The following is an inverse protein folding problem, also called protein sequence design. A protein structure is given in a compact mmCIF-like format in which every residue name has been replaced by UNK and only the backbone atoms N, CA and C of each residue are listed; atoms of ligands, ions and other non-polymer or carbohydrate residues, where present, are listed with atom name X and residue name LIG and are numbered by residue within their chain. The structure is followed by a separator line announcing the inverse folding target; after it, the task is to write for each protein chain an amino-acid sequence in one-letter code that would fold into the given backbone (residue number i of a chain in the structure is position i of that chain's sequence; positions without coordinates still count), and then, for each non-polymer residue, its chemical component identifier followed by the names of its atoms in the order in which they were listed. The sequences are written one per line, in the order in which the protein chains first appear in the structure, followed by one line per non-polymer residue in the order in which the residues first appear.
data_IF_384463995087
#
_entry.id   IF_384463995087
#
_cell.length_a   1.000
_cell.length_b   1.000
_cell.length_c   1.000
_cell.angle_alpha   90.00
_cell.angle_beta   90.00
_cell.angle_gamma   90.00
#
_symmetry.space_group_name_H-M   'P 1'
#
loop_
_entity.id
_entity.type
_entity.pdbx_description
1 polymer ?
#
# COMPACT_ATOMS: atom_id res chain seq x y z
N UNK A 1 -30.05 25.03 4.36
CA UNK A 1 -29.75 23.73 3.35
C UNK A 1 -30.34 23.17 2.11
N UNK A 2 -31.65 23.38 2.09
CA UNK A 2 -32.32 23.30 1.02
C UNK A 2 -31.95 24.09 -0.46
N UNK A 3 -32.16 24.96 -0.04
CA UNK A 3 -31.51 26.18 -1.26
C UNK A 3 -30.34 26.27 -1.63
N UNK A 4 -29.40 25.86 -0.61
CA UNK A 4 -27.85 25.32 -0.98
C UNK A 4 -27.79 24.23 -2.20
N UNK A 5 -28.40 23.35 -1.35
CA UNK A 5 -28.37 21.86 -2.07
C UNK A 5 -28.85 22.22 -4.00
N UNK A 6 -29.98 23.05 -3.78
CA UNK A 6 -30.21 23.41 -5.50
C UNK A 6 -29.71 24.22 -6.12
N UNK A 7 -28.91 24.91 -5.52
CA UNK A 7 -27.90 25.80 -6.07
C UNK A 7 -26.39 24.60 -6.52
N UNK A 8 -26.31 23.49 -5.73
CA UNK A 8 -25.25 23.11 -5.85
C UNK A 8 -25.23 22.69 -6.82
N UNK A 9 -26.49 21.46 -6.93
CA UNK A 9 -26.97 20.93 -8.28
C UNK A 9 -27.01 21.64 -9.63
N UNK A 10 -27.43 22.70 -9.28
CA UNK A 10 -27.19 23.55 -10.58
C UNK A 10 -25.94 23.85 -11.23
N UNK A 11 -25.02 24.19 -10.30
CA UNK A 11 -23.19 24.02 -10.72
C UNK A 11 -23.17 22.84 -11.17
N UNK A 12 -23.07 21.93 -10.53
CA UNK A 12 -22.97 20.34 -11.29
C UNK A 12 -23.37 20.41 -12.16
N UNK A 13 -24.65 20.21 -12.59
CA UNK A 13 -25.59 20.28 -13.85
C UNK A 13 -24.77 21.24 -15.03
N UNK A 14 -24.19 22.46 -14.88
CA UNK A 14 -23.64 23.37 -16.02
C UNK A 14 -22.11 23.16 -15.89
N UNK A 15 -21.56 22.39 -15.19
CA UNK A 15 -20.22 22.15 -15.47
C UNK A 15 -19.09 21.05 -15.04
N UNK A 16 -19.94 19.96 -14.36
CA UNK A 16 -19.48 18.38 -14.48
C UNK A 16 -19.56 17.94 -16.04
N UNK A 17 -17.92 17.56 -15.70
CA UNK A 17 -17.41 17.16 -17.65
C UNK A 17 -17.72 18.07 -18.44
N UNK A 18 -18.11 19.62 -18.16
CA UNK A 18 -18.56 20.13 -19.49
C UNK A 18 -17.75 21.35 -19.27
N UNK A 19 -16.16 21.16 -18.27
CA UNK A 19 -14.96 22.71 -18.10
C UNK A 19 -14.38 22.83 -19.79
N UNK A 20 -14.44 23.54 -19.77
CA UNK A 20 -13.63 24.33 -21.03
C UNK A 20 -12.94 25.60 -21.27
N UNK A 21 -11.90 25.94 -21.80
CA UNK A 21 -11.43 27.06 -21.32
C UNK A 21 -12.22 28.42 -21.90
N UNK A 22 -13.26 27.86 -22.36
CA UNK A 22 -14.72 29.01 -23.00
C UNK A 22 -15.04 29.48 -21.62
N UNK A 23 -15.54 28.36 -20.53
CA UNK A 23 -16.58 28.84 -19.18
C UNK A 23 -15.84 28.59 -18.25
N UNK A 24 -14.61 27.93 -18.45
CA UNK A 24 -13.45 27.84 -16.98
C UNK A 24 -13.65 29.20 -15.95
N UNK A 25 -13.77 30.29 -16.33
CA UNK A 25 -13.86 31.63 -15.57
C UNK A 25 -14.52 31.80 -14.62
N UNK A 26 -15.58 31.34 -15.78
CA UNK A 26 -16.86 31.77 -15.20
C UNK A 26 -17.28 30.65 -14.07
N UNK A 27 -17.21 29.23 -14.17
CA UNK A 27 -17.11 28.28 -12.80
C UNK A 27 -16.24 28.88 -11.95
N UNK A 28 -14.71 29.20 -12.41
CA UNK A 28 -14.55 29.78 -11.05
C UNK A 28 -15.10 30.85 -10.04
N UNK A 29 -15.42 32.20 -10.86
CA UNK A 29 -15.84 33.27 -10.14
C UNK A 29 -17.07 32.75 -9.44
N UNK A 30 -18.07 31.62 -10.28
CA UNK A 30 -19.32 31.61 -9.75
C UNK A 30 -19.24 30.55 -8.31
N UNK A 31 -18.07 29.79 -8.32
CA UNK A 31 -17.58 28.81 -7.24
C UNK A 31 -17.02 30.09 -5.97
N UNK A 32 -16.27 31.27 -6.10
CA UNK A 32 -15.74 32.01 -5.34
C UNK A 32 -17.03 33.07 -4.62
N UNK A 33 -17.99 33.24 -5.35
CA UNK A 33 -18.89 33.67 -4.91
C UNK A 33 -19.56 33.07 -3.69
N UNK A 34 -19.75 31.74 -4.01
CA UNK A 34 -21.02 31.19 -3.29
C UNK A 34 -20.49 29.90 -2.26
N UNK A 35 -19.40 29.32 -2.76
CA UNK A 35 -19.01 28.40 -1.94
C UNK A 35 -19.00 28.33 -0.19
N UNK A 36 -18.23 29.26 0.49
CA UNK A 36 -18.60 29.43 1.47
C UNK A 36 -20.07 29.35 2.07
N UNK A 37 -21.10 29.17 2.11
CA UNK A 37 -22.02 28.86 2.25
C UNK A 37 -22.31 27.46 1.68
N UNK A 38 -22.14 26.94 0.96
CA UNK A 38 -22.54 25.30 -0.37
C UNK A 38 -21.54 24.37 0.83
N UNK A 39 -20.69 24.92 1.21
CA UNK A 39 -19.93 23.13 2.33
C UNK A 39 -20.63 23.41 3.30
N UNK A 40 -21.73 24.19 3.84
CA UNK A 40 -22.51 24.00 5.17
C UNK A 40 -23.80 22.97 5.10
N UNK A 41 -23.46 22.33 3.54
CA UNK A 41 -24.31 20.70 2.96
C UNK A 41 -23.61 19.51 3.48
N UNK A 42 -22.31 19.88 4.01
CA UNK A 42 -20.99 18.54 4.04
C UNK A 42 -21.52 17.99 5.82
N UNK A 43 -21.88 16.82 5.79
CA UNK A 43 -22.63 15.89 7.10
C UNK A 43 -23.86 16.42 7.00
N UNK A 44 -24.27 16.03 5.93
CA UNK A 44 -25.90 16.26 5.85
C UNK A 44 -26.71 15.54 5.08
N UNK A 45 -27.40 14.75 4.55
CA UNK A 45 -28.61 14.32 3.43
C UNK A 45 -29.34 15.67 3.37
N UNK A 46 -29.66 16.50 2.39
CA UNK A 46 -30.35 17.33 1.75
C UNK A 46 -31.24 17.04 0.61
N UNK A 47 -32.52 17.16 0.92
CA UNK A 47 -33.17 16.60 -0.17
C UNK A 47 -33.02 18.05 -1.42
N UNK A 48 -32.98 17.52 -2.85
CA UNK A 48 -33.20 18.32 -3.79
C UNK A 48 -34.56 19.06 -3.95
N UNK A 49 -34.96 20.19 -5.02
CA UNK A 49 -36.23 20.59 -5.60
C UNK A 49 -37.46 19.32 -5.87
N UNK A 50 -36.80 18.21 -6.30
CA UNK A 50 -38.02 17.49 -7.01
C UNK A 50 -37.80 15.94 -5.60
N UNK A 51 -37.41 16.28 -4.41
CA UNK A 51 -37.40 15.72 -3.26
C UNK A 51 -36.68 14.30 -3.16
N UNK A 52 -35.52 14.50 -4.02
CA UNK A 52 -34.75 13.00 -4.10
C UNK A 52 -34.15 13.65 -2.99
N UNK A 53 -33.17 12.77 -2.05
CA UNK A 53 -32.10 12.85 -0.98
C UNK A 53 -31.09 12.74 -1.56
N UNK A 54 -30.27 13.90 -1.44
CA UNK A 54 -28.71 13.59 -1.80
C UNK A 54 -27.67 13.76 -0.50
N UNK A 55 -26.76 13.34 -0.51
CA UNK A 55 -25.78 13.21 0.13
C UNK A 55 -24.63 14.74 -0.45
N UNK A 56 -24.50 15.17 1.18
CA UNK A 56 -23.68 17.08 0.89
C UNK A 56 -22.39 16.60 1.09
N UNK A 57 -22.17 15.26 1.47
CA UNK A 57 -20.53 14.92 1.53
C UNK A 57 -20.09 15.04 -0.02
N UNK A 58 -20.65 13.97 -1.00
CA UNK A 58 -20.67 13.76 -2.35
C UNK A 58 -20.57 15.14 -2.91
N UNK A 59 -22.36 15.38 -3.31
CA UNK A 59 -22.22 16.88 -3.43
C UNK A 59 -21.02 18.26 -3.77
N UNK A 60 -20.50 18.17 -2.31
CA UNK A 60 -19.76 19.03 -2.16
C UNK A 60 -18.29 18.47 -2.71
N UNK A 61 -18.22 17.51 -2.21
CA UNK A 61 -16.86 16.81 -3.22
C UNK A 61 -16.42 17.15 -4.69
N UNK A 62 -17.65 16.79 -5.30
CA UNK A 62 -18.26 17.16 -6.49
C UNK A 62 -17.91 18.33 -7.25
N UNK A 63 -18.45 19.46 -6.29
CA UNK A 63 -17.95 21.20 -6.62
C UNK A 63 -16.75 21.65 -6.42
N UNK A 64 -16.11 20.68 -5.51
CA UNK A 64 -14.61 21.04 -5.37
C UNK A 64 -13.96 20.45 -6.54
N UNK A 65 -14.17 19.22 -7.22
CA UNK A 65 -13.71 18.76 -8.31
C UNK A 65 -13.94 19.46 -9.53
N UNK A 66 -15.29 19.76 -9.57
CA UNK A 66 -15.31 20.92 -10.74
C UNK A 66 -14.27 22.30 -11.01
N UNK A 67 -14.36 22.89 -9.15
CA UNK A 67 -13.20 24.35 -9.30
C UNK A 67 -12.03 23.80 -9.58
N UNK A 68 -11.45 22.66 -9.07
CA UNK A 68 -9.78 22.16 -9.37
C UNK A 68 -10.10 21.96 -10.94
N UNK A 69 -10.66 21.63 -11.45
CA UNK A 69 -10.94 21.51 -13.47
C UNK A 69 -10.69 23.03 -14.15
N UNK A 70 -11.61 23.75 -13.22
CA UNK A 70 -11.85 24.83 -13.57
C UNK A 70 -10.50 25.65 -13.57
N UNK A 71 -10.01 25.46 -12.40
CA UNK A 71 -8.42 27.01 -12.41
C UNK A 71 -7.61 25.83 -13.30
N UNK A 72 -7.74 24.47 -13.75
CA UNK A 72 -6.45 23.53 -14.97
C UNK A 72 -6.94 24.54 -15.83
N UNK A 73 -7.72 25.17 -16.23
CA UNK A 73 -8.36 25.24 -17.73
C UNK A 73 -8.16 27.09 -18.04
N UNK A 74 -8.39 28.00 -16.65
CA UNK A 74 -8.14 29.05 -16.84
C UNK A 74 -6.74 29.45 -17.39
N UNK A 75 -6.46 30.89 -18.03
CA UNK A 75 -5.26 31.34 -18.84
C UNK A 75 -4.53 31.81 -17.72
N UNK A 76 -5.07 32.93 -16.90
CA UNK A 76 -4.73 33.55 -15.60
C UNK A 76 -4.85 32.80 -14.58
N UNK A 77 -3.87 31.53 -13.88
CA UNK A 77 -3.84 31.12 -12.67
C UNK A 77 -3.05 31.65 -11.80
N UNK A 78 -3.58 32.38 -10.93
CA UNK A 78 -3.33 32.97 -9.42
C UNK A 78 -2.95 32.11 -8.39
N UNK A 79 -1.79 31.90 -6.89
CA UNK A 79 -1.81 32.07 -5.97
C UNK A 79 -2.75 31.58 -5.27
N UNK A 80 -3.77 32.63 -5.26
CA UNK A 80 -4.61 33.13 -4.27
C UNK A 80 -5.69 31.86 -4.51
N UNK A 81 -6.11 31.63 -5.85
CA UNK A 81 -6.78 30.50 -6.51
C UNK A 81 -6.88 29.14 -5.87
N UNK A 82 -5.26 28.95 -6.16
CA UNK A 82 -4.96 27.78 -5.70
C UNK A 82 -5.03 27.42 -4.16
N UNK A 83 -4.29 28.46 -3.52
CA UNK A 83 -4.56 28.81 -1.78
C UNK A 83 -6.01 28.28 -1.44
N UNK A 84 -7.12 29.24 -1.92
CA UNK A 84 -8.44 28.88 -2.08
C UNK A 84 -8.94 27.11 -2.44
N UNK A 85 -8.51 26.98 -3.08
CA UNK A 85 -8.74 25.52 -3.77
C UNK A 85 -8.67 24.68 -2.28
N UNK A 86 -6.92 24.48 -2.46
CA UNK A 86 -6.44 24.06 -0.76
C UNK A 86 -6.71 23.83 0.36
N UNK A 87 -7.26 24.84 1.21
CA UNK A 87 -7.90 25.77 1.76
C UNK A 87 -9.49 24.41 2.03
N UNK A 88 -10.34 24.55 0.83
CA UNK A 88 -11.02 23.65 0.96
C UNK A 88 -11.24 22.31 0.87
N UNK A 89 -9.91 21.88 -0.18
CA UNK A 89 -9.60 20.56 0.27
C UNK A 89 -9.54 19.98 1.75
N UNK A 90 -8.62 20.98 2.48
CA UNK A 90 -8.42 20.56 4.01
C UNK A 90 -9.62 20.53 4.38
N UNK A 91 -10.00 21.65 4.49
CA UNK A 91 -11.53 21.90 5.11
C UNK A 91 -12.57 20.43 4.93
N UNK A 92 -12.63 20.18 3.76
CA UNK A 92 -13.62 18.70 3.20
C UNK A 92 -12.65 17.19 3.92
N UNK A 93 -11.49 17.70 3.83
CA UNK A 93 -11.14 16.50 4.32
C UNK A 93 -11.04 16.08 5.44
N UNK A 94 -10.94 17.03 6.43
CA UNK A 94 -11.02 17.26 7.73
C UNK A 94 -12.74 16.34 8.48
N UNK A 95 -13.57 17.18 7.41
CA UNK A 95 -14.84 16.85 7.91
C UNK A 95 -15.53 15.27 7.11
N UNK A 96 -14.74 14.87 6.18
CA UNK A 96 -15.32 13.59 5.37
C UNK A 96 -14.34 12.53 5.58
N UNK A 97 -14.59 11.39 5.82
CA UNK A 97 -14.31 10.42 6.52
C UNK A 97 -13.71 9.58 5.05
N UNK A 98 -15.00 9.38 4.28
CA UNK A 98 -14.74 8.02 3.27
C UNK A 98 -14.49 8.43 2.05
N UNK A 99 -15.04 9.68 1.47
CA UNK A 99 -15.12 9.80 0.13
C UNK A 99 -13.32 10.04 -0.76
N UNK A 100 -13.22 8.46 -0.83
CA UNK A 100 -11.57 8.34 -1.78
C UNK A 100 -11.37 8.89 -2.52
N UNK A 101 -12.42 8.82 -3.34
CA UNK A 101 -11.99 8.70 -4.95
C UNK A 101 -12.10 10.53 -5.28
N UNK A 102 -13.01 11.28 -4.20
CA UNK A 102 -12.95 12.24 -4.45
C UNK A 102 -11.57 12.79 -4.12
N UNK A 103 -11.14 12.42 -2.89
CA UNK A 103 -10.16 12.83 -2.55
C UNK A 103 -9.13 12.63 -3.33
N UNK A 104 -8.94 11.48 -3.50
CA UNK A 104 -7.90 11.42 -5.00
C UNK A 104 -8.21 12.01 -5.85
N UNK A 105 -9.55 12.23 -6.85
CA UNK A 105 -9.25 13.20 -7.65
C UNK A 105 -8.59 14.90 -7.49
N UNK A 106 -9.69 15.17 -6.22
CA UNK A 106 -8.82 16.65 -5.67
C UNK A 106 -7.70 16.76 -5.39
N UNK A 107 -6.95 15.92 -5.08
CA UNK A 107 -5.74 16.03 -4.53
C UNK A 107 -4.54 15.66 -6.23
N UNK A 108 -5.16 14.88 -6.92
CA UNK A 108 -4.77 14.82 -8.67
C UNK A 108 -5.00 16.22 -8.92
N UNK A 109 -5.54 17.00 -8.84
CA UNK A 109 -6.04 18.18 -9.72
C UNK A 109 -5.01 19.13 -8.98
N UNK A 110 -4.79 19.11 -7.24
CA UNK A 110 -4.34 20.30 -6.79
C UNK A 110 -3.24 20.09 -7.27
N UNK A 111 -2.09 18.77 -7.26
CA UNK A 111 -1.14 18.62 -7.67
C UNK A 111 -0.53 19.47 -9.36
N UNK A 112 -1.56 19.21 -10.13
CA UNK A 112 -1.74 19.74 -11.56
C UNK A 112 -1.81 21.53 -11.57
N UNK A 113 -2.53 21.93 -10.66
CA UNK A 113 -2.73 23.17 -10.44
C UNK A 113 -1.60 24.06 -10.05
N UNK A 114 -0.61 23.40 -9.22
CA UNK A 114 0.48 24.14 -8.60
C UNK A 114 1.49 24.12 -9.09
N UNK A 115 1.53 23.05 -10.20
CA UNK A 115 2.59 22.64 -11.21
C UNK A 115 2.77 23.94 -12.45
N UNK A 116 1.20 23.66 -12.44
CA UNK A 116 0.72 25.13 -14.23
C UNK A 116 1.21 26.16 -13.60
N UNK A 117 1.42 27.35 -12.12
CA UNK A 117 2.02 28.10 -11.55
C UNK A 117 3.85 28.49 -12.07
N UNK A 118 4.10 27.53 -12.48
CA UNK A 118 5.66 27.18 -12.41
C UNK A 118 6.22 26.13 -11.52
N UNK A 119 7.94 26.03 -11.61
CA UNK A 119 8.75 25.20 -10.86
C UNK A 119 9.03 25.08 -9.77
N UNK A 120 8.69 26.83 -9.18
CA UNK A 120 8.56 27.24 -8.20
C UNK A 120 7.60 26.58 -6.86
N UNK A 121 6.59 25.89 -7.59
CA UNK A 121 5.69 25.65 -6.79
C UNK A 121 5.54 24.34 -6.94
N UNK A 122 6.82 22.96 -7.54
CA UNK A 122 7.13 21.96 -7.62
C UNK A 122 7.16 21.25 -6.47
N UNK A 123 7.45 21.55 -5.28
CA UNK A 123 7.21 20.54 -4.12
C UNK A 123 5.88 20.69 -3.24
N UNK A 124 5.19 21.93 -3.25
CA UNK A 124 3.86 21.86 -3.07
C UNK A 124 2.76 20.71 -4.13
N UNK A 125 2.97 20.95 -5.31
CA UNK A 125 2.88 19.89 -6.37
C UNK A 125 3.07 18.64 -5.54
N UNK A 126 4.61 17.88 -5.30
CA UNK A 126 4.33 16.93 -4.65
C UNK A 126 3.64 16.20 -3.32
N UNK A 127 3.65 17.40 -2.53
CA UNK A 127 2.94 16.91 -1.33
C UNK A 127 1.29 17.03 -1.66
N UNK A 128 0.84 17.44 -2.69
CA UNK A 128 -0.53 17.16 -3.01
C UNK A 128 -0.36 15.51 -3.79
N UNK A 129 1.05 15.44 -4.66
CA UNK A 129 0.71 13.90 -5.43
C UNK A 129 0.59 12.88 -4.51
N UNK A 130 1.61 13.28 -3.02
CA UNK A 130 1.84 11.78 -1.94
C UNK A 130 0.32 11.92 -1.46
N UNK A 131 -0.73 13.27 -1.22
CA UNK A 131 -1.72 12.47 -0.47
C UNK A 131 -2.35 12.19 -2.07
N UNK A 132 -2.75 12.26 -3.19
CA UNK A 132 -2.97 11.59 -4.21
C UNK A 132 -2.44 10.07 -4.09
N UNK A 133 -1.48 9.66 -3.90
CA UNK A 133 -0.97 8.40 -4.16
C UNK A 133 -1.39 7.72 -2.39
N UNK A 134 -1.47 8.29 -1.91
CA UNK A 134 -2.40 8.03 -0.57
C UNK A 134 -3.65 7.29 -0.61
N UNK A 135 -4.48 7.93 -1.50
CA UNK A 135 -5.61 7.77 -1.81
C UNK A 135 -5.70 6.70 -2.39
N UNK A 136 -5.08 6.69 -3.84
CA UNK A 136 -4.99 5.95 -4.76
C UNK A 136 -4.86 4.36 -4.16
N UNK A 137 -3.65 4.39 -3.07
CA UNK A 137 -3.32 2.40 -2.36
C UNK A 137 -4.35 2.86 -1.55
N UNK A 138 -5.07 3.64 -0.85
CA UNK A 138 -6.08 3.07 0.13
C UNK A 138 -7.41 2.43 -0.71
N UNK A 139 -7.65 2.92 -1.77
CA UNK A 139 -8.71 2.41 -2.84
C UNK A 139 -8.30 1.18 -3.33
N UNK A 140 -6.86 0.92 -3.28
CA UNK A 140 -6.31 -0.77 -4.19
C UNK A 140 -6.78 -1.83 -3.38
N UNK A 141 -7.05 -1.43 -2.11
CA UNK A 141 -6.96 -2.86 -1.39
C UNK A 141 -8.40 -2.91 -0.26
N UNK A 142 -8.88 -3.80 0.07
CA UNK A 142 -10.13 -4.10 0.62
C UNK A 142 -10.01 -5.27 1.47
N UNK A 143 -9.03 -6.02 1.53
CA UNK A 143 -8.58 -7.22 2.31
C UNK A 143 -7.74 -7.65 3.83
N UNK A 144 -7.78 -7.74 4.81
CA UNK A 144 -6.71 -8.29 5.61
C UNK A 144 -7.19 -9.35 5.97
N UNK A 145 -6.09 -10.22 6.25
CA UNK A 145 -5.65 -11.62 6.50
C UNK A 145 -5.27 -11.77 8.00
N UNK A 146 -5.94 -12.89 8.67
CA UNK A 146 -5.71 -13.03 9.75
C UNK A 146 -5.00 -14.17 9.99
N UNK A 147 -3.61 -14.29 10.71
CA UNK A 147 -2.76 -15.80 10.89
C UNK A 147 -2.21 -15.90 9.43
N UNK A 148 -1.83 -14.76 8.54
CA UNK A 148 -0.89 -14.86 7.05
C UNK A 148 0.27 -15.26 7.85
N UNK A 149 0.68 -16.98 7.06
CA UNK A 149 2.09 -17.50 6.73
C UNK A 149 2.82 -16.89 5.93
N UNK A 150 4.07 -16.44 5.92
CA UNK A 150 5.24 -16.49 5.08
C UNK A 150 6.54 -16.36 5.51
N UNK A 151 7.50 -16.57 4.64
CA UNK A 151 8.83 -16.65 5.12
C UNK A 151 9.48 -15.29 4.45
N UNK A 152 10.65 -15.38 5.19
CA UNK A 152 11.54 -14.24 4.93
C UNK A 152 13.45 -14.84 5.14
N UNK A 153 13.76 -14.61 4.30
CA UNK A 153 15.88 -15.15 3.80
C UNK A 153 16.58 -13.78 4.26
N UNK A 154 16.75 -14.09 5.62
CA UNK A 154 17.61 -12.77 5.85
C UNK A 154 19.54 -13.16 6.34
N UNK A 155 20.31 -12.25 5.88
CA UNK A 155 21.83 -12.53 6.52
C UNK A 155 21.61 -11.87 7.51
N UNK A 156 22.89 -12.63 9.11
CA UNK A 156 23.05 -11.89 9.91
C UNK A 156 23.42 -10.93 10.33
N UNK A 157 22.78 -9.85 10.06
CA UNK A 157 23.54 -8.44 10.47
C UNK A 157 22.87 -7.41 11.43
N UNK A 158 23.49 -6.57 12.10
CA UNK A 158 23.09 -6.04 13.00
C UNK A 158 22.03 -5.40 13.44
N UNK A 159 21.40 -4.59 11.74
CA UNK A 159 20.03 -4.74 11.37
C UNK A 159 19.17 -5.81 11.71
N UNK A 160 19.33 -6.55 11.20
CA UNK A 160 18.37 -7.76 11.54
C UNK A 160 18.52 -8.39 12.75
N UNK A 161 19.35 -7.92 13.80
CA UNK A 161 19.20 -8.62 15.03
C UNK A 161 18.52 -7.23 16.03
N UNK A 162 18.49 -6.48 15.37
CA UNK A 162 17.90 -4.96 15.97
C UNK A 162 16.67 -5.00 16.24
N UNK A 163 15.75 -5.75 14.93
CA UNK A 163 14.52 -5.67 14.38
C UNK A 163 14.06 -7.01 15.12
N UNK A 164 14.53 -7.76 15.25
CA UNK A 164 14.67 -8.79 16.03
C UNK A 164 14.34 -8.30 17.48
N UNK A 165 15.90 -7.68 18.28
CA UNK A 165 15.32 -6.68 20.03
C UNK A 165 14.18 -6.41 19.47
N UNK A 166 13.54 -5.23 18.80
CA UNK A 166 12.53 -4.49 18.77
C UNK A 166 11.34 -5.04 18.57
N UNK A 167 10.85 -6.23 17.41
CA UNK A 167 9.95 -7.08 17.05
C UNK A 167 9.61 -6.25 15.86
N UNK A 168 10.23 -5.62 15.25
CA UNK A 168 9.92 -4.94 14.17
C UNK A 168 10.44 -5.26 12.62
N UNK A 169 9.86 -5.22 12.00
CA UNK A 169 9.93 -5.57 10.18
C UNK A 169 10.29 -4.09 9.72
N UNK A 170 11.43 -4.15 9.08
CA UNK A 170 12.06 -3.10 8.59
C UNK A 170 11.46 -3.45 7.03
N UNK A 171 10.86 -1.79 6.39
CA UNK A 171 10.91 -1.92 5.27
C UNK A 171 11.47 -0.87 4.07
N UNK A 172 11.94 -1.43 3.30
CA UNK A 172 12.84 -0.88 2.40
C UNK A 172 12.20 0.15 0.78
N UNK A 173 12.95 0.82 0.72
CA UNK A 173 12.29 2.02 -0.55
C UNK A 173 12.61 0.69 -1.73
N UNK A 174 12.24 0.75 -3.09
CA UNK A 174 11.82 0.05 -3.91
C UNK A 174 13.18 0.14 -4.50
N UNK A 175 13.72 1.43 -4.45
CA UNK A 175 15.23 1.81 -5.39
C UNK A 175 16.17 0.66 -4.38
N UNK A 176 16.42 0.05 -3.56
CA UNK A 176 17.44 -0.28 -2.86
C UNK A 176 17.05 -2.23 -3.22
N UNK A 177 16.18 -2.38 -4.00
CA UNK A 177 16.55 -3.45 -4.79
C UNK A 177 16.80 -3.85 -5.71
N UNK A 178 17.63 -5.39 -6.03
CA UNK A 178 18.58 -6.06 -6.82
C UNK A 178 17.87 -6.36 -8.29
N UNK A 179 16.95 -6.01 -8.01
CA UNK A 179 16.20 -6.24 -9.86
C UNK A 179 16.39 -4.92 -9.67
N UNK A 180 16.33 -4.46 -10.95
CA UNK A 180 16.37 -3.14 -11.70
C UNK A 180 15.25 -2.64 -12.18
N UNK A 181 14.09 -3.88 -12.50
CA UNK A 181 13.12 -3.77 -13.23
C UNK A 181 12.15 -3.69 -12.08
N UNK A 182 12.48 -4.11 -10.59
CA UNK A 182 11.76 -4.00 -10.05
C UNK A 182 10.94 -3.06 -9.41
N UNK A 183 9.25 -3.05 -9.59
CA UNK A 183 8.20 -1.92 -9.13
C UNK A 183 8.18 -1.05 -10.27
N UNK A 184 8.22 -1.83 -11.85
CA UNK A 184 7.94 -0.90 -12.87
C UNK A 184 7.43 0.59 -12.93
N UNK A 185 6.69 1.06 -12.27
CA UNK A 185 6.86 2.47 -11.99
C UNK A 185 7.22 3.02 -11.73
N UNK A 186 8.77 2.66 -11.03
CA UNK A 186 9.48 3.69 -11.21
C UNK A 186 10.31 4.25 -12.71
N UNK A 187 10.72 3.07 -13.68
CA UNK A 187 11.45 3.27 -14.75
C UNK A 187 10.19 4.21 -15.71
N UNK A 188 8.58 3.46 -15.69
CA UNK A 188 7.47 3.81 -16.19
C UNK A 188 7.34 5.45 -16.50
N UNK A 189 7.62 5.90 -14.99
CA UNK A 189 7.52 7.38 -14.69
C UNK A 189 8.94 8.37 -15.20
N UNK A 190 9.39 7.65 -15.36
CA UNK A 190 11.30 8.26 -16.05
C UNK A 190 11.23 8.49 -17.48
N UNK A 191 10.63 9.93 -17.32
CA UNK A 191 10.10 9.63 -19.40
C UNK A 191 10.36 11.38 -18.91
N UNK A 192 9.98 12.24 -20.15
CA UNK A 192 10.02 13.68 -20.03
C UNK A 192 8.75 14.58 -19.93
N UNK A 193 7.90 13.87 -19.21
CA UNK A 193 6.79 14.79 -18.89
C UNK A 193 6.94 14.62 -17.16
N UNK A 194 6.78 16.26 -17.38
CA UNK A 194 7.45 16.40 -16.42
C UNK A 194 6.44 16.61 -14.80
N UNK A 195 4.96 16.27 -14.96
CA UNK A 195 3.91 15.85 -14.02
C UNK A 195 4.18 14.24 -13.56
N UNK A 196 4.81 13.63 -14.35
CA UNK A 196 5.28 12.19 -13.91
C UNK A 196 6.69 11.79 -13.50
N UNK A 197 7.51 13.09 -13.63
CA UNK A 197 8.68 13.14 -12.37
C UNK A 197 8.23 13.59 -11.38
N UNK A 198 7.51 14.43 -11.17
CA UNK A 198 6.74 15.04 -9.95
C UNK A 198 5.90 14.30 -9.28
N UNK A 199 5.28 12.93 -9.84
CA UNK A 199 4.69 12.18 -9.22
C UNK A 199 5.79 10.97 -8.81
N UNK A 200 6.43 10.60 -9.47
CA UNK A 200 7.78 9.45 -9.32
C UNK A 200 8.39 10.19 -8.18
N UNK A 201 9.01 11.11 -7.76
CA UNK A 201 9.26 11.97 -6.83
C UNK A 201 8.38 11.52 -5.50
N UNK A 202 6.78 11.76 -5.67
CA UNK A 202 5.93 11.51 -4.50
C UNK A 202 5.85 10.13 -3.93
N UNK A 203 6.22 9.21 -5.30
CA UNK A 203 5.99 8.18 -4.81
C UNK A 203 7.37 7.43 -4.17
N UNK A 204 8.44 7.67 -4.33
CA UNK A 204 9.76 7.36 -4.01
C UNK A 204 10.20 7.41 -2.47
N UNK A 205 9.19 8.50 -2.37
CA UNK A 205 9.10 9.28 -0.79
C UNK A 205 8.83 8.38 -0.11
N UNK A 206 7.51 8.32 0.05
CA UNK A 206 6.60 7.17 1.27
C UNK A 206 6.56 5.67 0.70
N UNK A 207 6.88 5.49 -0.76
CA UNK A 207 6.44 3.75 -0.59
C UNK A 207 7.79 3.25 0.17
N UNK A 208 7.21 2.07 0.45
CA UNK A 208 8.40 1.18 1.39
C UNK A 208 7.53 -0.03 1.21
N UNK A 209 8.67 -1.37 1.36
CA UNK A 209 8.24 -2.46 0.75
C UNK A 209 8.97 -3.63 1.80
N UNK A 210 8.06 -4.62 1.96
CA UNK A 210 8.91 -5.53 2.64
C UNK A 210 8.36 -6.66 2.01
N UNK A 211 9.45 -7.33 1.59
CA UNK A 211 9.13 -9.38 0.48
C UNK A 211 9.63 -10.46 1.54
N UNK A 212 8.62 -11.25 0.89
CA UNK A 212 8.17 -12.48 1.76
C UNK A 212 8.07 -13.69 0.87
N UNK A 213 8.49 -15.07 1.37
CA UNK A 213 7.89 -15.98 0.42
C UNK A 213 6.91 -16.57 0.70
N UNK A 214 5.27 -16.51 -0.16
CA UNK A 214 4.65 -17.48 0.02
C UNK A 214 4.51 -18.57 -1.12
N UNK A 215 4.19 -19.92 -1.04
CA UNK A 215 4.10 -20.85 -2.02
C UNK A 215 2.23 -20.71 -2.39
N UNK A 216 1.84 -20.46 -1.83
CA UNK A 216 0.48 -20.11 -2.21
C UNK A 216 -0.04 -18.95 -2.27
N UNK A 217 -1.22 -18.86 -3.45
CA UNK A 217 -1.42 -17.36 -3.03
C UNK A 217 -2.15 -16.59 -2.00
N UNK A 218 -2.42 -15.45 -1.87
CA UNK A 218 -3.23 -15.04 -0.78
C UNK A 218 -4.44 -15.35 -1.21
N UNK A 219 -5.69 -15.62 -0.21
CA UNK A 219 -7.15 -15.54 -0.25
C UNK A 219 -7.95 -14.90 -1.11
N UNK A 220 -8.69 -15.91 -1.75
CA UNK A 220 -9.55 -15.24 -3.13
C UNK A 220 -10.80 -15.81 -3.18
N UNK A 221 -11.68 -14.95 -3.67
CA UNK A 221 -13.18 -15.43 -3.75
C UNK A 221 -13.33 -15.12 -5.53
N UNK A 222 -14.12 -16.34 -6.07
CA UNK A 222 -14.62 -16.32 -7.48
C UNK A 222 -15.65 -15.17 -7.46
N UNK A 223 -16.66 -15.46 -6.79
CA UNK A 223 -17.75 -14.59 -6.22
C UNK A 223 -18.05 -14.74 -4.97
N UNK A 224 -19.04 -13.18 -4.73
CA UNK A 224 -18.82 -12.73 -3.43
C UNK A 224 -19.77 -13.40 -2.08
N UNK A 225 -20.06 -14.78 -2.89
CA UNK A 225 -21.08 -15.86 -1.94
C UNK A 225 -20.07 -16.76 -1.58
N UNK A 226 -18.84 -17.20 -2.52
CA UNK A 226 -18.03 -18.24 -2.31
C UNK A 226 -17.29 -18.34 -1.11
N UNK A 227 -16.68 -19.40 -0.98
CA UNK A 227 -16.00 -19.77 0.33
C UNK A 227 -14.75 -18.94 -0.39
N UNK A 228 -14.10 -18.24 0.41
CA UNK A 228 -12.37 -18.13 -0.07
C UNK A 228 -11.62 -19.58 -0.65
N UNK A 229 -11.12 -19.45 -1.44
CA UNK A 229 -10.08 -20.35 -1.96
C UNK A 229 -8.63 -19.86 -0.70
N UNK A 230 -8.32 -20.81 -0.31
CA UNK A 230 -6.98 -20.35 0.46
C UNK A 230 -5.62 -21.50 0.21
N UNK A 231 -5.94 -22.23 -0.54
CA UNK A 231 -4.81 -23.45 -0.34
C UNK A 231 -4.40 -23.36 -2.06
N UNK A 232 -4.48 -22.57 -3.05
CA UNK A 232 -4.37 -22.24 -4.11
C UNK A 232 -2.57 -22.09 -4.53
N UNK A 233 -1.81 -22.95 -5.34
CA UNK A 233 -0.54 -22.75 -5.04
C UNK A 233 -0.24 -21.94 -6.35
N UNK A 234 0.78 -21.27 -6.03
CA UNK A 234 1.47 -20.36 -6.98
C UNK A 234 2.10 -21.07 -8.36
N UNK A 235 2.76 -22.21 -8.06
CA UNK A 235 3.55 -23.04 -8.65
C UNK A 235 3.27 -24.77 -7.77
N UNK A 236 2.92 -25.50 -8.82
CA UNK A 236 2.19 -27.14 -8.08
C UNK A 236 3.62 -27.57 -7.88
N UNK A 237 4.99 -27.63 -8.14
CA UNK A 237 5.77 -28.70 -8.20
C UNK A 237 6.81 -27.86 -6.88
N UNK A 238 6.60 -26.61 -6.22
CA UNK A 238 7.38 -25.94 -5.57
C UNK A 238 7.41 -26.98 -3.87
N UNK A 239 8.67 -27.19 -3.73
CA UNK A 239 8.97 -27.56 -2.40
C UNK A 239 8.73 -26.14 -1.17
N UNK A 240 8.01 -26.97 -0.04
CA UNK A 240 8.69 -25.68 0.81
C UNK A 240 9.07 -24.77 1.23
N UNK A 241 8.55 -23.60 1.28
CA UNK A 241 9.26 -21.98 1.15
C UNK A 241 10.54 -22.34 1.83
N UNK A 242 11.11 -22.84 3.04
CA UNK A 242 12.23 -22.74 3.22
C UNK A 242 13.27 -23.83 2.98
N UNK A 243 12.60 -24.90 2.23
CA UNK A 243 13.61 -25.77 0.91
C UNK A 243 13.84 -24.76 -0.37
N UNK A 244 13.77 -23.42 -0.44
CA UNK A 244 14.00 -22.83 -1.86
C UNK A 244 15.42 -22.74 -1.59
N UNK A 245 16.55 -23.51 -2.45
CA UNK A 245 17.60 -23.01 -2.26
C UNK A 245 17.88 -21.82 -3.02
N UNK A 246 17.52 -21.40 -4.42
CA UNK A 246 17.56 -19.80 -4.63
C UNK A 246 17.53 -18.95 -3.78
N UNK A 247 16.50 -18.74 -2.85
CA UNK A 247 16.28 -17.93 -2.01
C UNK A 247 17.82 -17.92 -0.58
N UNK A 248 18.07 -19.48 -0.70
CA UNK A 248 19.04 -19.23 0.49
C UNK A 248 20.54 -18.64 0.05
N UNK A 249 20.66 -18.88 -1.11
CA UNK A 249 22.02 -18.56 -2.19
C UNK A 249 21.82 -16.93 -2.39
N UNK A 250 20.80 -16.48 -2.90
CA UNK A 250 20.98 -15.01 -2.92
C UNK A 250 20.35 -14.14 -1.49
N UNK A 251 19.75 -14.11 -0.98
CA UNK A 251 19.02 -13.59 0.34
C UNK A 251 19.52 -14.08 1.78
N UNK A 252 19.98 -15.08 2.23
CA UNK A 252 20.42 -15.92 3.18
C UNK A 252 22.23 -15.92 2.77
N UNK A 253 22.40 -15.00 2.50
CA UNK A 253 24.42 -14.70 2.50
C UNK A 253 24.25 -16.25 2.10
N UNK A 254 24.25 -16.64 0.89
CA UNK A 254 24.51 -18.30 0.93
C UNK A 254 24.74 -19.35 1.85
N UNK A 255 23.76 -19.59 2.85
CA UNK A 255 22.94 -20.01 3.46
C UNK A 255 24.14 -20.23 5.14
N UNK A 256 24.63 -18.50 5.03
CA UNK A 256 25.39 -18.24 6.37
C UNK A 256 23.88 -17.75 7.38
N UNK A 257 23.04 -17.31 6.70
CA UNK A 257 22.16 -16.43 7.09
C UNK A 257 21.14 -17.24 7.84
N UNK A 258 19.50 -16.88 7.55
CA UNK A 258 18.58 -17.28 8.86
C UNK A 258 16.94 -17.51 7.56
N UNK A 259 16.28 -18.05 7.82
CA UNK A 259 14.70 -17.84 7.04
C UNK A 259 14.02 -17.68 8.46
N UNK A 260 12.98 -16.41 8.30
CA UNK A 260 12.12 -16.47 10.08
C UNK A 260 10.74 -16.73 9.26
N UNK A 261 9.94 -18.11 9.68
CA UNK A 261 8.68 -17.80 9.47
C UNK A 261 7.93 -17.01 10.43
N UNK A 262 7.08 -16.20 9.59
CA UNK A 262 5.78 -15.22 10.35
C UNK A 262 4.64 -15.72 10.51
N UNK A 263 4.09 -15.44 11.26
CA UNK A 263 2.50 -15.20 11.02
C UNK A 263 1.25 -13.85 11.52
N UNK A 264 0.97 -13.51 10.23
CA UNK A 264 0.69 -11.94 10.61
C UNK A 264 -0.81 -12.17 11.24
N UNK A 265 -0.98 -11.01 12.00
CA UNK A 265 -2.42 -10.76 12.42
C UNK A 265 -3.45 -9.49 11.39
N UNK A 266 -4.32 -9.56 11.03
CA UNK A 266 -4.84 -8.88 10.13
C UNK A 266 -4.72 -7.30 10.70
N UNK A 267 -4.15 -6.68 11.67
CA UNK A 267 -4.02 -5.31 11.92
C UNK A 267 -2.56 -4.86 11.35
N UNK A 268 -1.43 -5.63 11.07
CA UNK A 268 -0.48 -5.30 9.88
C UNK A 268 -1.51 -4.69 8.75
N UNK A 269 -2.30 -5.13 7.84
CA UNK A 269 -3.07 -4.27 7.28
C UNK A 269 -3.90 -3.09 8.15
N UNK A 270 -3.71 -2.05 6.72
CA UNK A 270 -4.39 -0.83 7.53
C UNK A 270 -4.78 -0.06 6.22
N UNK A 271 -6.18 0.48 6.53
CA UNK A 271 -6.49 1.30 5.04
C UNK A 271 -7.01 2.61 5.10
N UNK A 272 -5.78 3.36 5.38
CA UNK A 272 -6.08 4.80 5.67
C UNK A 272 -6.73 5.88 6.69
N UNK A 273 -7.98 4.99 7.21
CA UNK A 273 -8.96 5.56 7.76
C UNK A 273 -8.69 4.76 9.28
N UNK A 274 -8.12 4.00 9.96
CA UNK A 274 -7.87 3.47 11.08
C UNK A 274 -6.95 4.45 12.15
N UNK A 275 -7.18 5.86 12.17
CA UNK A 275 -6.63 6.61 12.81
C UNK A 275 -5.26 6.79 12.48
N UNK A 276 -4.58 5.95 11.55
CA UNK A 276 -3.41 6.04 11.11
C UNK A 276 -3.49 6.66 9.63
N UNK A 277 -1.72 7.47 9.69
CA UNK A 277 -1.51 8.61 8.69
C UNK A 277 -0.92 7.57 7.29
N UNK A 278 -1.12 6.20 7.18
CA UNK A 278 -0.46 5.43 6.32
C UNK A 278 -1.49 4.23 6.09
N UNK A 279 -0.97 3.80 4.54
CA UNK A 279 -1.69 2.62 4.37
C UNK A 279 -0.39 1.31 4.17
N UNK A 280 -1.32 0.17 4.16
CA UNK A 280 0.11 -1.19 4.75
C UNK A 280 -1.10 -1.90 4.14
N UNK A 281 -1.03 -2.77 3.20
CA UNK A 281 -1.37 -4.63 2.97
C UNK A 281 -0.66 -5.32 2.43
N UNK A 282 -0.67 -6.89 2.10
CA UNK A 282 -0.50 -7.67 1.38
C UNK A 282 -0.62 -8.07 0.34
N UNK A 283 -0.02 -8.10 -0.93
CA UNK A 283 -0.23 -8.32 -2.43
C UNK A 283 0.79 -9.58 -2.80
N UNK A 284 0.02 -10.45 -3.65
CA UNK A 284 0.81 -11.42 -4.45
C UNK A 284 1.79 -10.54 -5.52
N UNK A 285 3.27 -11.09 -6.06
CA UNK A 285 3.36 -10.46 -7.23
C UNK A 285 3.07 -11.24 -8.37
N UNK A 286 2.88 -10.60 -9.25
CA UNK A 286 2.13 -11.50 -10.77
C UNK A 286 3.57 -11.23 -11.56
N UNK A 287 4.02 -12.57 -11.99
CA UNK A 287 5.35 -12.51 -13.06
C UNK A 287 4.65 -12.29 -14.40
N UNK A 288 5.39 -12.10 -15.01
CA UNK A 288 5.20 -11.88 -16.46
C UNK A 288 6.58 -11.99 -17.41
N UNK A 289 6.60 -12.17 -19.09
CA UNK A 289 7.58 -12.59 -19.75
C UNK A 289 7.63 -11.43 -20.74
N UNK A 290 6.40 -10.36 -20.55
CA UNK A 290 6.27 -9.30 -21.26
C UNK A 290 6.26 -7.88 -20.30
N UNK A 291 7.26 -7.43 -19.63
CA UNK A 291 7.11 -6.40 -18.99
C UNK A 291 7.41 -5.34 -20.30
N UNK A 292 7.69 -5.53 -21.37
CA UNK A 292 7.63 -4.53 -22.49
C UNK A 292 6.61 -4.09 -23.24
N UNK A 293 5.25 -4.86 -22.56
CA UNK A 293 3.56 -4.07 -23.27
C UNK A 293 3.36 -3.04 -22.11
N UNK A 294 4.08 -2.48 -20.87
CA UNK A 294 3.71 -1.05 -20.32
C UNK A 294 4.91 0.12 -20.70
N UNK A 295 5.92 -0.26 -21.47
CA UNK A 295 6.64 0.61 -21.96
C UNK A 295 5.46 1.66 -23.05
N UNK A 296 4.59 1.22 -23.84
CA UNK A 296 3.79 2.12 -24.65
C UNK A 296 2.72 2.73 -24.24
N UNK A 297 2.34 2.42 -22.73
CA UNK A 297 1.01 2.05 -21.66
C UNK A 297 0.87 3.85 -20.89
N UNK A 298 0.24 4.68 -21.68
CA UNK A 298 0.45 6.61 -20.91
C UNK A 298 -0.47 6.52 -19.42
N UNK A 299 -0.48 5.11 -19.26
CA UNK A 299 -1.11 4.90 -17.97
C UNK A 299 -0.68 3.86 -17.57
N UNK A 300 -0.01 3.16 -16.22
CA UNK A 300 0.02 2.25 -15.36
C UNK A 300 -0.64 1.76 -14.17
N UNK A 301 -1.79 0.83 -14.29
CA UNK A 301 -2.76 0.88 -13.11
C UNK A 301 -1.50 0.48 -11.65
N UNK A 302 -2.05 0.42 -10.42
CA UNK A 302 -1.23 -0.08 -8.85
C UNK A 302 -0.72 -1.38 -9.18
N UNK A 303 -1.29 -2.21 -9.46
CA UNK A 303 -0.53 -3.43 -9.19
C UNK A 303 0.18 -3.57 -10.49
N UNK A 304 0.06 -3.16 -11.57
CA UNK A 304 1.44 -3.56 -12.24
C UNK A 304 2.24 -2.61 -12.00
N UNK A 305 2.30 -1.54 -11.81
CA UNK A 305 3.04 -0.11 -11.12
C UNK A 305 4.11 -1.41 -9.88
N UNK A 306 3.18 -1.47 -8.71
CA UNK A 306 4.18 -2.30 -7.43
C UNK A 306 4.19 -3.78 -7.15
N UNK A 307 3.19 -4.75 -8.33
CA UNK A 307 3.51 -6.49 -8.04
C UNK A 307 3.62 -6.59 -9.21
N UNK A 308 4.10 -6.26 -10.36
CA UNK A 308 4.63 -7.04 -11.54
C UNK A 308 6.29 -7.40 -11.00
N UNK A 309 6.28 -8.48 -11.59
CA UNK A 309 7.73 -8.91 -11.62
C UNK A 309 8.05 -9.76 -13.20
N UNK A 310 9.61 -9.68 -13.64
CA UNK A 310 9.91 -10.51 -14.57
C UNK A 310 9.63 -12.04 -14.13
N UNK A 311 9.42 -12.91 -15.22
CA UNK A 311 9.30 -14.17 -15.23
C UNK A 311 10.57 -15.13 -14.79
N UNK A 312 11.86 -14.43 -14.93
CA UNK A 312 13.23 -14.51 -14.16
C UNK A 312 13.33 -14.84 -12.99
N UNK A 313 12.16 -14.39 -12.01
CA UNK A 313 12.16 -14.32 -10.68
C UNK A 313 10.97 -14.88 -9.92
N UNK A 314 10.45 -15.96 -10.80
CA UNK A 314 9.26 -16.36 -10.42
C UNK A 314 9.22 -17.17 -9.54
N UNK A 315 10.73 -17.89 -9.07
CA UNK A 315 10.99 -18.87 -8.00
C UNK A 315 11.13 -18.31 -6.34
N UNK A 316 10.87 -17.09 -6.90
CA UNK A 316 10.72 -16.09 -4.85
C UNK A 316 9.78 -16.64 -4.58
N UNK A 317 8.44 -17.15 -5.11
CA UNK A 317 6.75 -16.82 -4.53
C UNK A 317 6.89 -15.58 -3.69
N UNK A 318 6.81 -14.12 -4.26
CA UNK A 318 6.99 -13.42 -3.55
C UNK A 318 5.47 -12.67 -3.49
N UNK A 319 5.40 -12.48 -2.05
CA UNK A 319 4.37 -11.69 -1.63
C UNK A 319 4.94 -10.42 -0.87
N UNK A 320 4.21 -9.21 -1.12
CA UNK A 320 4.62 -8.15 -0.83
C UNK A 320 3.71 -7.15 0.76
N UNK A 321 4.53 -6.97 1.43
CA UNK A 321 3.95 -5.66 2.33
C UNK A 321 3.71 -4.46 1.99
N UNK A 322 3.37 -4.01 1.17
CA UNK A 322 3.44 -2.87 0.76
C UNK A 322 2.98 -1.62 1.79
N UNK A 323 3.85 -0.42 1.97
CA UNK A 323 3.52 0.34 2.74
C UNK A 323 3.58 2.01 2.51
N UNK A 324 2.86 2.65 2.86
CA UNK A 324 2.90 4.10 2.48
C UNK A 324 2.53 4.75 3.30
N UNK A 325 3.23 5.93 3.26
CA UNK A 325 3.12 7.25 4.31
C UNK A 325 3.36 8.71 3.72
N UNK A 326 2.58 9.32 3.39
CA UNK A 326 2.60 10.54 2.76
C UNK A 326 3.10 11.62 3.90
N UNK A 327 3.66 11.67 4.79
CA UNK A 327 3.96 12.46 5.49
C UNK A 327 5.39 12.16 6.13
N UNK A 328 5.86 10.88 5.46
CA UNK A 328 7.19 10.32 6.25
C UNK A 328 8.21 10.91 4.89
N UNK A 329 9.83 11.29 5.00
CA UNK A 329 10.52 11.51 4.43
C UNK A 329 11.56 10.10 4.77
N UNK A 330 11.59 9.04 5.15
CA UNK A 330 12.56 8.05 6.07
C UNK A 330 12.92 7.19 5.10
N UNK A 331 13.73 6.98 4.59
CA UNK A 331 14.42 6.12 3.38
C UNK A 331 14.08 4.72 4.18
N UNK A 332 13.99 4.61 5.39
CA UNK A 332 13.62 3.14 6.35
C UNK A 332 12.55 3.20 7.10
N UNK A 333 11.67 2.41 7.25
CA UNK A 333 10.66 2.57 8.48
C UNK A 333 10.74 0.83 8.72
N UNK A 334 10.49 0.88 10.24
CA UNK A 334 10.17 -0.18 11.03
C UNK A 334 9.02 -0.21 11.71
N UNK A 335 8.15 -1.12 11.28
CA UNK A 335 6.92 -1.80 11.56
C UNK A 335 6.56 -2.67 12.52
N UNK A 336 6.35 -1.93 13.75
CA UNK A 336 6.30 -2.79 14.81
C UNK A 336 5.47 -4.49 14.50
N UNK A 337 6.02 -5.18 14.68
CA UNK A 337 5.47 -6.71 14.64
C UNK A 337 5.33 -8.01 16.00
N UNK A 338 4.45 -7.07 16.85
CA UNK A 338 4.69 -7.63 18.13
C UNK A 338 4.26 -9.32 18.09
N UNK A 339 5.22 -10.30 18.47
CA UNK A 339 4.72 -11.73 18.73
C UNK A 339 4.31 -12.30 17.12
N UNK A 340 4.78 -12.23 15.89
CA UNK A 340 4.44 -12.24 14.78
C UNK A 340 5.74 -13.75 14.58
N UNK A 341 6.47 -13.68 14.92
CA UNK A 341 7.62 -14.55 15.38
C UNK A 341 7.26 -16.11 15.06
N UNK A 342 6.91 -17.41 14.33
CA UNK A 342 6.15 -18.44 14.46
C UNK A 342 7.69 -19.34 14.30
N UNK A 343 8.45 -19.32 13.80
CA UNK A 343 9.68 -20.41 13.39
C UNK A 343 11.31 -19.70 12.98
N UNK A 344 12.17 -19.94 13.35
CA UNK A 344 13.34 -19.19 13.09
C UNK A 344 14.03 -20.80 12.21
N UNK A 345 14.65 -20.70 11.13
CA UNK A 345 15.25 -21.83 9.94
C UNK A 345 16.79 -20.80 10.05
N UNK A 346 18.04 -21.91 10.92
CA UNK A 346 19.53 -21.51 10.17
C UNK A 346 20.00 -22.37 9.39
N UNK A 347 20.65 -21.13 8.72
CA UNK A 347 21.11 -21.79 7.46
C UNK A 347 22.12 -22.84 7.43
N UNK A 348 22.47 -23.84 6.35
CA UNK A 348 23.76 -25.13 6.34
C UNK A 348 24.35 -24.66 7.48
N UNK A 349 25.35 -23.15 6.95
CA UNK A 349 26.31 -22.60 7.27
C UNK A 349 26.31 -21.80 8.42
N UNK A 350 25.01 -21.26 9.26
CA UNK A 350 24.88 -20.27 10.12
C UNK A 350 25.76 -20.85 11.06
N UNK A 351 26.45 -19.55 11.64
CA UNK A 351 27.37 -19.47 12.81
C UNK A 351 26.95 -19.85 14.24
N UNK A 352 27.55 -20.83 14.62
CA UNK A 352 27.00 -21.17 16.25
C UNK A 352 27.01 -19.64 16.98
N UNK A 353 27.91 -19.00 17.02
CA UNK A 353 27.33 -17.48 17.10
C UNK A 353 26.07 -16.84 17.26
N UNK A 354 25.86 -16.62 15.92
CA UNK A 354 24.62 -16.12 15.61
C UNK A 354 23.18 -16.89 16.02
N UNK A 355 23.31 -17.97 16.06
CA UNK A 355 22.65 -18.84 16.05
C UNK A 355 21.90 -18.97 18.12
N UNK A 356 23.35 -18.80 18.59
CA UNK A 356 22.97 -18.41 20.17
C UNK A 356 22.87 -16.61 20.47
N UNK A 357 22.88 -15.90 19.44
CA UNK A 357 22.52 -14.72 19.79
C UNK A 357 20.98 -14.53 19.06
N UNK A 358 20.91 -14.93 18.28
CA UNK A 358 19.33 -15.17 17.58
C UNK A 358 18.12 -15.28 18.88
N UNK A 359 18.41 -17.16 19.09
CA UNK A 359 17.99 -17.82 20.54
C UNK A 359 18.30 -16.87 21.85
N UNK A 360 18.97 -16.15 22.07
CA UNK A 360 18.75 -15.60 23.33
C UNK A 360 18.04 -13.91 23.31
N UNK A 361 18.03 -13.79 22.23
CA UNK A 361 16.92 -12.69 21.65
C UNK A 361 16.01 -13.16 21.98
N UNK A 362 15.38 -14.08 21.05
CA UNK A 362 14.13 -14.57 21.10
C UNK A 362 13.48 -15.60 22.25
N UNK A 363 14.27 -15.41 23.16
CA UNK A 363 14.26 -16.52 24.94
C UNK A 363 12.94 -15.96 25.77
N UNK A 364 12.12 -16.75 25.45
CA UNK A 364 10.81 -16.55 26.58
C UNK A 364 9.67 -15.66 25.72
N UNK A 365 9.44 -15.02 24.21
CA UNK A 365 9.44 -14.94 23.12
C UNK A 365 8.57 -15.74 22.52
N UNK A 366 7.14 -15.57 22.11
CA UNK A 366 5.88 -15.98 21.57
C UNK A 366 5.37 -16.03 19.99
N UNK A 367 4.97 -16.69 19.45
CA UNK A 367 4.00 -15.93 18.82
C UNK A 367 2.76 -15.73 19.22
N UNK A 368 1.91 -15.06 18.92
CA UNK A 368 0.63 -14.85 19.20
C UNK A 368 -0.09 -14.80 18.17
N UNK A 369 -1.11 -15.66 17.97
CA UNK A 369 -2.57 -15.58 16.84
C UNK A 369 -3.87 -15.74 16.90
N UNK A 370 -4.77 -15.61 16.57
CA UNK A 370 -5.92 -15.50 17.01
C UNK A 370 -7.01 -16.46 15.89
N UNK A 371 -7.72 -17.43 16.28
CA UNK A 371 -9.24 -18.21 15.87
C UNK A 371 -9.50 -17.68 16.16
N UNK A 372 -10.82 -17.73 15.19
CA UNK A 372 -12.43 -17.21 15.61
C UNK A 372 -13.36 -18.65 15.47
N UNK A 373 -14.04 -18.94 16.43
CA UNK A 373 -14.64 -20.10 16.48
C UNK A 373 -16.43 -20.09 17.22
N UNK A 374 -17.05 -20.15 16.25
CA UNK A 374 -18.16 -20.81 16.37
C UNK A 374 -19.14 -21.13 17.21
N UNK A 375 -19.44 -20.70 18.73
CA UNK A 375 -19.70 -20.96 19.76
C UNK A 375 -21.33 -20.84 19.51
N UNK A 376 -22.33 -21.81 19.18
CA UNK A 376 -24.08 -21.77 18.93
C UNK A 376 -23.87 -20.18 18.23
N UNK A 377 -24.83 -18.73 18.57
CA UNK A 377 -24.69 -17.61 18.03
C UNK A 377 -23.64 -16.34 17.69
N UNK A 378 -23.04 -17.13 18.26
CA UNK A 378 -21.97 -16.15 18.76
C UNK A 378 -20.13 -16.73 18.14
N UNK A 379 -19.83 -15.42 17.45
CA UNK A 379 -18.49 -15.79 17.27
C UNK A 379 -17.27 -15.68 18.56
N UNK A 380 -16.52 -16.36 18.97
CA UNK A 380 -15.47 -16.21 19.97
C UNK A 380 -14.27 -16.08 19.47
N UNK A 381 -13.46 -15.01 19.76
CA UNK A 381 -12.04 -14.90 19.72
C UNK A 381 -10.88 -15.60 20.44
N UNK A 382 -10.61 -16.70 20.08
CA UNK A 382 -9.44 -17.71 20.87
C UNK A 382 -8.40 -17.23 20.55
N UNK A 383 -7.28 -16.63 21.52
CA UNK A 383 -5.74 -17.02 21.70
C UNK A 383 -4.85 -18.05 21.69
N UNK A 384 -3.95 -18.24 20.71
CA UNK A 384 -3.44 -19.00 20.53
C UNK A 384 -1.98 -18.87 20.32
N UNK A 385 -1.30 -19.00 22.19
CA UNK A 385 0.01 -18.75 22.13
C UNK A 385 0.97 -20.11 22.13
N UNK A 386 1.94 -20.18 21.05
CA UNK A 386 3.08 -20.91 20.97
C UNK A 386 4.30 -20.47 21.02
N UNK A 387 5.08 -21.40 21.63
CA UNK A 387 6.71 -20.80 21.82
C UNK A 387 7.37 -20.67 20.48
N UNK A 388 8.16 -19.93 20.08
CA UNK A 388 9.23 -20.00 18.85
C UNK A 388 9.97 -21.24 18.77
N UNK A 389 9.52 -22.42 17.31
CA UNK A 389 10.48 -23.12 16.80
C UNK A 389 11.60 -22.56 16.37
N UNK A 390 12.81 -23.43 16.38
CA UNK A 390 14.48 -23.27 15.86
C UNK A 390 14.55 -24.35 15.39
N UNK A 391 14.69 -24.71 14.28
CA UNK A 391 14.93 -25.56 13.03
C UNK A 391 17.10 -25.08 12.78
N UNK A 392 17.52 -26.07 12.52
CA UNK A 392 18.69 -26.24 11.58
C UNK A 392 18.52 -26.92 10.04
N UNK A 393 18.87 -26.01 9.24
CA UNK A 393 19.05 -26.92 8.14
C UNK A 393 20.31 -27.24 7.96
N UNK A 394 20.23 -29.01 7.69
CA UNK A 394 21.18 -29.97 7.07
C UNK A 394 21.00 -29.94 5.43
N UNK A 395 22.21 -31.03 5.06
CA UNK A 395 22.27 -31.06 3.71
C UNK A 395 21.38 -32.56 3.79
N UNK A 396 20.62 -33.12 3.10
CA UNK A 396 20.32 -34.32 3.02
C UNK A 396 21.06 -35.41 2.38
N UNK A 397 21.33 -36.16 3.06
CA UNK A 397 22.56 -37.61 3.59
C UNK A 397 21.86 -38.62 2.38
N UNK A 398 20.35 -38.43 2.27
CA UNK A 398 19.48 -39.92 1.50
C UNK A 398 19.25 -39.22 -0.47
N UNK A 399 19.18 -38.34 -0.14
CA UNK A 399 18.29 -37.21 -0.88
C UNK A 399 19.54 -36.21 -1.37
N UNK A 400 20.43 -36.60 -3.06
CA UNK A 400 21.52 -36.16 -3.46
C UNK A 400 20.63 -34.91 -3.96
N UNK A 401 21.46 -33.51 -3.57
CA UNK A 401 20.62 -32.15 -4.05
C UNK A 401 19.81 -31.46 -3.50
N UNK A 402 19.43 -32.00 -2.18
CA UNK A 402 18.16 -32.16 -1.30
C UNK A 402 18.68 -31.45 0.18
N UNK A 403 18.19 -30.41 0.67
CA UNK A 403 18.55 -29.73 2.28
C UNK A 403 17.26 -30.42 3.14
N UNK A 404 17.27 -30.52 4.27
CA UNK A 404 15.83 -30.82 5.43
C UNK A 404 16.34 -30.05 6.27
N UNK A 405 15.07 -29.56 7.48
CA UNK A 405 15.27 -28.88 8.35
C UNK A 405 14.87 -29.90 9.32
N UNK A 406 16.19 -29.46 10.42
CA UNK A 406 15.88 -30.36 11.47
C UNK A 406 15.57 -29.69 12.52
N UNK A 407 14.46 -30.11 13.09
CA UNK A 407 14.20 -29.56 15.21
C UNK A 407 15.30 -29.33 15.65
N UNK A 408 15.29 -28.05 16.11
CA UNK A 408 16.87 -27.59 16.93
C UNK A 408 16.00 -27.79 18.45
N UNK A 409 15.84 -28.88 19.19
CA UNK A 409 15.68 -28.86 21.05
C UNK A 409 16.25 -28.07 21.51
N UNK A 410 17.26 -27.78 21.29
CA UNK A 410 18.37 -27.10 22.25
C UNK A 410 17.90 -25.68 22.87
#
# INVERSE_FOLDING_TARGET
MQTQMNNIQTYINNYNENITASNAQQAVDKFLKDYSTWKNVVGHLVNDQDGKTKDGEKEYGNVLIIFSVAISEINSITEGIIDTLFKEIQDYESKVKYMFEIKLALYSNLGICWHKLGQLYDNLAIEAFKKYIFYQLTLSNHTSYNGLTCYSFRNCSKFLFQSLVNESLNLSSPSTFNDIFDCPIIELMNNDDEISQLIRKAYLSGVKVACFVKNEKLPYSNNISDAPITNDKKNDSDKDEYLNELMWAHYADSHNGICIRYKFPSDVTTAGNDNKNYVSYFKDVEYTSDLKKHSEQNSINTNDAFFAKGESWKYENELRLLYYNPTSSDSHISLPISNCIEAVYFGVKCSDKDKQTIKSILKGRKCISFKHQWTGDKTEKIKEEKDIEFYQMKIDDEIFGAIKAVKDNS
#
